data_IF_166956524049
#
_entry.id   IF_166956524049
#
_cell.length_a   1.000
_cell.length_b   1.000
_cell.length_c   1.000
_cell.angle_alpha   90.00
_cell.angle_beta   90.00
_cell.angle_gamma   90.00
#
_symmetry.space_group_name_H-M   'P 1'
#
loop_
_entity.id
_entity.type
_entity.pdbx_description
1 polymer ?
#
# COMPACT_ATOMS: atom_id res chain seq x y z
N UNK A 1 -35.29 18.51 -17.47
CA UNK A 1 -35.21 17.40 -16.87
C UNK A 1 -35.13 16.37 -18.05
N UNK A 2 -33.70 15.60 -17.88
CA UNK A 2 -33.36 14.56 -19.15
C UNK A 2 -33.95 13.28 -18.77
N UNK A 3 -34.83 13.55 -19.69
CA UNK A 3 -35.53 11.87 -19.70
C UNK A 3 -34.55 10.65 -20.40
N UNK A 4 -34.02 10.31 -18.99
CA UNK A 4 -33.61 8.78 -19.62
C UNK A 4 -34.41 7.98 -20.02
N UNK A 5 -34.61 7.73 -21.63
CA UNK A 5 -35.14 6.84 -22.02
C UNK A 5 -34.44 5.55 -21.64
N UNK A 6 -34.18 4.36 -20.84
CA UNK A 6 -34.04 3.51 -20.53
C UNK A 6 -34.87 2.42 -21.46
N UNK A 7 -33.79 1.90 -22.97
CA UNK A 7 -34.54 0.71 -24.03
C UNK A 7 -34.48 -0.35 -23.09
N UNK A 8 -35.63 -0.87 -23.49
CA UNK A 8 -36.27 -1.95 -22.93
C UNK A 8 -35.07 -3.19 -23.16
N UNK A 9 -34.78 -3.56 -24.30
CA UNK A 9 -33.76 -4.54 -24.62
C UNK A 9 -32.46 -4.31 -24.56
N UNK A 10 -32.53 -2.86 -23.56
CA UNK A 10 -30.81 -2.52 -23.11
C UNK A 10 -30.15 -3.49 -22.05
N UNK A 11 -31.46 -4.01 -21.32
CA UNK A 11 -31.49 -4.69 -20.14
C UNK A 11 -31.39 -6.44 -20.27
N UNK A 12 -31.50 -6.80 -21.74
CA UNK A 12 -31.78 -8.16 -21.66
C UNK A 12 -30.34 -8.58 -22.30
N UNK A 13 -29.57 -7.16 -22.89
CA UNK A 13 -27.57 -7.61 -23.55
C UNK A 13 -26.83 -7.08 -22.11
N UNK A 14 -27.15 -6.62 -20.84
CA UNK A 14 -26.41 -6.58 -20.22
C UNK A 14 -25.51 -8.24 -19.56
N UNK A 15 -24.17 -8.23 -20.18
CA UNK A 15 -23.39 -9.32 -20.48
C UNK A 15 -22.23 -8.51 -19.01
N UNK A 16 -22.41 -9.05 -17.75
CA UNK A 16 -21.21 -8.78 -17.46
C UNK A 16 -19.82 -9.74 -18.00
N UNK A 17 -18.86 -8.33 -18.24
CA UNK A 17 -17.51 -8.91 -19.03
C UNK A 17 -16.09 -9.11 -18.23
N UNK A 18 -15.29 -9.97 -18.19
CA UNK A 18 -14.37 -9.69 -17.08
C UNK A 18 -13.50 -8.47 -16.87
N UNK A 19 -13.81 -7.39 -17.85
CA UNK A 19 -13.30 -6.24 -18.06
C UNK A 19 -14.01 -5.33 -17.05
N UNK A 20 -15.60 -5.50 -17.14
CA UNK A 20 -16.09 -4.75 -16.01
C UNK A 20 -16.09 -5.39 -14.45
N UNK A 21 -15.10 -6.04 -14.56
CA UNK A 21 -14.54 -6.40 -12.95
C UNK A 21 -13.27 -5.61 -12.33
N UNK A 22 -12.08 -5.44 -13.78
CA UNK A 22 -10.78 -5.06 -13.73
C UNK A 22 -11.44 -3.24 -13.63
N UNK A 23 -12.63 -2.77 -14.10
CA UNK A 23 -12.84 -1.55 -14.11
C UNK A 23 -13.49 -0.94 -13.10
N UNK A 24 -14.19 -1.97 -12.27
CA UNK A 24 -14.75 -1.75 -10.90
C UNK A 24 -13.45 -2.19 -9.64
N UNK A 25 -12.72 -2.89 -9.91
CA UNK A 25 -11.86 -2.98 -8.85
C UNK A 25 -11.10 -1.86 -8.92
N UNK A 26 -10.80 -1.48 -10.16
CA UNK A 26 -9.82 0.05 -10.33
C UNK A 26 -10.87 1.25 -9.58
N UNK A 27 -11.84 1.47 -10.58
CA UNK A 27 -12.78 3.00 -10.07
C UNK A 27 -13.71 3.00 -9.05
N UNK A 28 -13.82 1.67 -8.48
CA UNK A 28 -15.17 1.54 -7.50
C UNK A 28 -14.12 1.67 -5.95
N UNK A 29 -15.77 1.92 -5.02
CA UNK A 29 -14.81 2.08 -3.56
C UNK A 29 -14.12 0.81 -3.49
N UNK A 30 -13.33 1.02 -3.07
CA UNK A 30 -11.87 0.01 -2.29
C UNK A 30 -12.32 -0.55 -1.25
N UNK A 31 -12.48 -1.90 -0.63
CA UNK A 31 -12.60 -2.67 0.19
C UNK A 31 -11.83 -2.00 1.33
N UNK A 32 -12.60 -1.86 2.07
CA UNK A 32 -12.09 -0.92 3.60
C UNK A 32 -11.03 -1.87 4.35
N UNK A 33 -10.89 -3.19 3.49
CA UNK A 33 -9.84 -4.50 3.65
C UNK A 33 -8.26 -4.25 4.31
N UNK A 34 -7.99 -3.30 4.99
CA UNK A 34 -6.58 -3.16 5.47
C UNK A 34 -5.67 -2.52 4.58
N UNK A 35 -5.46 -2.02 2.82
CA UNK A 35 -4.78 -1.51 2.30
C UNK A 35 -5.16 0.19 2.91
N UNK A 36 -4.12 -0.11 4.07
CA UNK A 36 -3.43 1.31 4.26
C UNK A 36 -2.93 2.59 3.69
N UNK A 37 -2.94 2.00 2.34
CA UNK A 37 -2.25 3.11 1.52
C UNK A 37 -2.28 4.51 1.63
N UNK A 38 -3.81 4.54 2.04
CA UNK A 38 -3.92 6.16 2.35
C UNK A 38 -3.47 6.71 3.34
N UNK A 39 -2.99 5.93 4.34
CA UNK A 39 -3.13 6.34 5.53
C UNK A 39 -0.77 6.48 5.86
N UNK A 40 -0.23 5.64 4.57
CA UNK A 40 1.14 5.57 3.75
C UNK A 40 1.18 6.82 3.43
N UNK A 41 -0.16 6.94 2.79
CA UNK A 41 0.54 8.50 1.74
C UNK A 41 1.05 9.65 2.34
N UNK A 42 0.33 9.46 3.13
CA UNK A 42 0.11 10.82 4.22
C UNK A 42 2.01 11.10 4.78
N UNK A 43 2.59 10.05 4.97
CA UNK A 43 4.32 10.07 4.90
C UNK A 43 4.15 10.41 3.76
N UNK A 44 4.11 9.46 2.98
CA UNK A 44 5.06 9.21 1.21
C UNK A 44 4.83 10.31 0.67
N UNK A 45 3.73 11.40 0.79
CA UNK A 45 3.36 13.04 -0.18
C UNK A 45 4.67 13.32 -0.87
N UNK A 46 5.75 13.05 -0.25
CA UNK A 46 6.87 14.37 -0.56
C UNK A 46 7.74 13.29 -1.32
N UNK A 47 7.38 12.07 -1.90
CA UNK A 47 8.67 11.51 -2.51
C UNK A 47 9.93 10.92 -1.72
N UNK A 48 10.56 10.29 -2.07
CA UNK A 48 12.32 10.02 -1.28
C UNK A 48 13.39 10.42 -2.21
N UNK A 49 13.89 11.23 -1.45
CA UNK A 49 15.55 11.46 -1.91
C UNK A 49 16.80 10.58 -1.97
N UNK A 50 17.38 9.75 -2.26
CA UNK A 50 18.07 8.99 -1.45
C UNK A 50 19.66 9.69 -1.96
N UNK A 51 19.81 10.51 -0.75
CA UNK A 51 20.50 11.66 -0.26
C UNK A 51 22.62 10.78 0.02
N UNK A 52 22.91 9.65 0.29
CA UNK A 52 23.76 9.03 0.93
C UNK A 52 23.71 7.50 1.19
N UNK A 53 24.46 6.57 0.82
CA UNK A 53 25.03 5.84 0.97
C UNK A 53 23.74 4.82 2.17
N UNK A 54 24.07 5.80 3.89
CA UNK A 54 23.24 5.34 4.53
C UNK A 54 21.81 5.14 4.23
N UNK A 55 21.00 5.94 3.74
CA UNK A 55 19.64 5.68 2.85
C UNK A 55 19.74 4.35 2.40
N UNK A 56 20.55 3.95 1.62
CA UNK A 56 20.28 2.31 0.61
C UNK A 56 20.58 1.42 1.72
N UNK A 57 21.59 1.43 2.58
CA UNK A 57 21.42 0.32 3.92
C UNK A 57 20.48 0.19 4.58
N UNK A 58 19.73 1.26 4.93
CA UNK A 58 18.23 1.31 5.61
C UNK A 58 17.57 0.69 5.19
N UNK A 59 17.22 1.35 3.49
CA UNK A 59 16.15 0.14 2.93
C UNK A 59 16.95 -1.44 2.51
N UNK A 60 18.02 -1.39 2.36
CA UNK A 60 18.42 -3.42 2.02
C UNK A 60 18.42 -4.03 3.20
N UNK A 61 18.00 -3.62 4.58
CA UNK A 61 18.19 -3.90 5.90
C UNK A 61 16.92 -4.01 6.12
N UNK A 62 15.64 -2.98 5.82
CA UNK A 62 14.55 -3.25 5.67
C UNK A 62 13.69 -4.51 4.79
N UNK A 63 14.06 -4.33 3.77
CA UNK A 63 13.74 -5.59 2.83
C UNK A 63 14.34 -6.67 3.32
N UNK A 64 15.84 -7.34 3.68
CA UNK A 64 15.95 -8.46 4.54
C UNK A 64 15.27 -8.79 5.72
N UNK A 65 14.53 -7.59 6.41
CA UNK A 65 13.62 -8.09 7.50
C UNK A 65 12.28 -8.27 7.00
N UNK A 66 11.90 -7.38 5.97
CA UNK A 66 10.58 -8.16 5.50
C UNK A 66 10.82 -9.80 4.71
N UNK A 67 11.76 -10.05 4.14
CA UNK A 67 12.04 -11.55 3.05
C UNK A 67 11.81 -12.27 4.94
N UNK A 68 13.00 -12.04 5.80
CA UNK A 68 13.05 -12.87 7.30
C UNK A 68 11.25 -13.02 7.68
N UNK A 69 10.18 -11.86 7.15
CA UNK A 69 9.05 -12.11 8.00
C UNK A 69 7.98 -13.30 7.05
N UNK A 70 8.57 -13.38 5.44
CA UNK A 70 7.82 -14.01 5.07
C UNK A 70 8.61 -15.71 4.77
N UNK A 71 9.70 -15.68 5.31
CA UNK A 71 10.08 -17.16 5.78
C UNK A 71 9.55 -17.95 6.35
N UNK A 72 8.86 -18.81 6.42
CA UNK A 72 8.05 -20.09 7.38
C UNK A 72 9.65 -20.12 8.74
N UNK A 73 10.70 -20.57 8.02
CA UNK A 73 11.92 -21.17 8.87
C UNK A 73 11.92 -20.07 10.09
N UNK A 74 11.81 -18.62 10.06
CA UNK A 74 12.24 -17.68 10.73
C UNK A 74 11.31 -17.52 11.69
N UNK A 75 10.13 -18.29 11.96
CA UNK A 75 9.41 -18.16 12.76
C UNK A 75 8.26 -17.49 12.76
N UNK A 76 8.27 -16.13 12.08
CA UNK A 76 7.10 -15.25 10.70
C UNK A 76 6.61 -13.90 11.72
N UNK A 77 7.77 -13.58 12.59
CA UNK A 77 7.44 -12.23 13.56
C UNK A 77 8.96 -11.76 13.34
N UNK A 78 9.51 -10.49 13.29
CA UNK A 78 10.55 -9.88 12.99
C UNK A 78 10.19 -8.22 14.00
N UNK A 79 10.83 -7.42 14.64
CA UNK A 79 11.07 -6.27 15.15
C UNK A 79 12.08 -5.90 14.87
N UNK A 80 11.70 -4.50 14.05
CA UNK A 80 12.88 -4.01 14.19
C UNK A 80 12.61 -2.40 14.79
N UNK A 81 13.96 -1.36 14.73
CA UNK A 81 13.68 -0.07 15.54
C UNK A 81 14.67 1.37 14.55
N UNK A 82 13.58 1.88 14.13
CA UNK A 82 14.66 3.23 13.31
C UNK A 82 15.14 4.08 14.23
N UNK A 83 16.40 4.14 14.53
CA UNK A 83 17.15 5.51 15.80
C UNK A 83 17.21 6.41 15.13
N UNK A 84 17.62 7.60 15.29
CA UNK A 84 18.05 8.73 14.65
C UNK A 84 17.53 10.04 15.04
N UNK A 85 18.22 10.93 14.74
CA UNK A 85 17.49 12.38 15.62
C UNK A 85 16.35 13.04 15.33
N UNK A 86 15.58 13.61 16.08
CA UNK A 86 14.68 14.35 15.70
C UNK A 86 14.05 15.02 13.81
N UNK A 87 13.62 14.64 13.27
CA UNK A 87 13.17 15.53 12.13
C UNK A 87 14.17 14.12 11.00
N UNK A 88 15.08 13.88 11.07
CA UNK A 88 15.55 12.64 10.12
C UNK A 88 14.90 12.17 9.21
N UNK A 89 13.56 11.98 9.48
CA UNK A 89 12.66 11.10 8.27
C UNK A 89 11.93 9.51 8.55
N UNK A 90 12.79 9.33 9.90
CA UNK A 90 12.60 7.97 10.65
C UNK A 90 11.16 7.35 10.26
N UNK A 91 10.03 7.87 10.40
CA UNK A 91 8.70 8.02 10.06
C UNK A 91 8.51 7.37 8.42
N UNK A 92 9.10 8.52 7.17
CA UNK A 92 9.17 8.09 6.39
C UNK A 92 9.86 6.93 5.86
N UNK A 93 10.81 6.68 6.60
CA UNK A 93 11.74 5.14 5.91
C UNK A 93 10.91 4.00 6.58
N UNK A 94 10.31 3.95 7.38
CA UNK A 94 9.68 2.80 7.85
C UNK A 94 8.22 2.64 7.14
N UNK A 95 7.47 3.97 6.81
CA UNK A 95 6.53 3.73 5.89
C UNK A 95 7.00 3.62 4.17
N UNK A 96 8.01 4.02 3.92
CA UNK A 96 8.26 3.24 2.69
C UNK A 96 8.96 1.60 2.41
N UNK A 97 9.55 1.57 3.89
CA UNK A 97 9.81 -0.25 3.94
C UNK A 97 8.54 -1.37 4.34
N UNK A 98 7.35 -0.42 4.30
CA UNK A 98 6.34 -1.20 4.48
C UNK A 98 5.49 -1.24 3.19
N UNK A 99 5.43 0.01 2.50
CA UNK A 99 5.07 0.00 1.39
C UNK A 99 5.96 -0.94 0.23
N UNK A 100 6.93 -1.49 0.45
CA UNK A 100 7.73 -2.08 -0.49
C UNK A 100 7.94 -3.50 0.20
N UNK A 101 6.86 -3.35 1.28
CA UNK A 101 6.86 -5.19 1.58
C UNK A 101 5.90 -6.37 1.27
N UNK A 102 4.77 -5.16 0.24
CA UNK A 102 3.47 -5.29 -0.71
C UNK A 102 2.96 -6.48 0.98
N UNK A 103 2.49 -6.17 1.61
CA UNK A 103 2.18 -7.49 2.81
C UNK A 103 0.30 -6.77 2.92
N UNK A 104 -0.20 -7.73 3.00
CA UNK A 104 -1.35 -7.60 2.20
C UNK A 104 -2.32 -6.48 3.83
N UNK A 105 -1.68 -5.87 4.60
CA UNK A 105 -2.33 -5.36 5.72
C UNK A 105 -1.33 -4.75 6.45
N UNK A 106 -1.12 -3.43 6.51
CA UNK A 106 0.08 -2.60 7.06
C UNK A 106 -0.90 -1.58 7.88
N UNK A 107 -0.36 -1.05 9.23
CA UNK A 107 -0.91 -0.80 9.98
C UNK A 107 -0.13 0.45 10.77
N UNK A 108 0.05 1.83 10.34
CA UNK A 108 0.17 2.88 10.76
C UNK A 108 -0.19 3.13 12.48
N UNK A 109 0.84 3.17 13.50
CA UNK A 109 0.07 3.93 15.07
C UNK A 109 1.14 4.97 15.13
N UNK A 110 0.18 6.15 15.02
CA UNK A 110 0.75 7.19 16.09
C UNK A 110 0.05 8.00 17.01
N UNK A 111 1.12 7.92 18.31
CA UNK A 111 0.85 8.12 19.69
C UNK A 111 0.10 9.82 19.74
#
# INVERSE_FOLDING_TARGET
>A
MFQVQLDPNAVEKLVVNASDFEYALENDIKPAFGRSDESLEKFLRRGMVVWGSEVTKILEEGQRLVEETVNPDAGGFVTAVLAGAPRTGKSFLAAEIARASDFPLIKVRHS
#
